data_IF_889788069588
#
_entry.id   IF_889788069588
#
_cell.length_a   1.000
_cell.length_b   1.000
_cell.length_c   1.000
_cell.angle_alpha   90.00
_cell.angle_beta   90.00
_cell.angle_gamma   90.00
#
_symmetry.space_group_name_H-M   'P 1'
#
loop_
_entity.id
_entity.type
_entity.pdbx_description
1 polymer ?
#
# COMPACT_ATOMS: atom_id res chain seq x y z
N UNK A 1 -25.38 -3.41 4.06
CA UNK A 1 -24.05 -2.78 3.99
C UNK A 1 -22.92 -3.53 4.98
N UNK A 2 -22.17 -4.23 4.37
CA UNK A 2 -21.45 -5.07 5.79
C UNK A 2 -19.65 -4.36 5.41
N UNK A 3 -19.04 -3.46 6.09
CA UNK A 3 -17.52 -3.23 6.26
C UNK A 3 -16.91 -4.19 6.33
N UNK A 4 -15.83 -4.25 5.86
CA UNK A 4 -14.38 -5.49 6.88
C UNK A 4 -13.21 -4.87 6.36
N UNK A 5 -12.31 -5.03 7.25
CA UNK A 5 -10.73 -4.67 6.79
C UNK A 5 -10.52 -5.54 5.61
N UNK A 6 -9.89 -5.04 4.63
CA UNK A 6 -9.17 -5.47 2.89
C UNK A 6 -7.96 -5.58 3.31
N UNK A 7 -7.49 -4.90 3.77
CA UNK A 7 -5.72 -4.28 3.33
C UNK A 7 -5.35 -3.40 4.18
N UNK A 8 -4.08 -3.27 5.11
CA UNK A 8 -3.23 -2.38 5.62
C UNK A 8 -2.55 -2.09 4.21
N UNK A 9 -2.07 -0.73 4.25
CA UNK A 9 -1.30 0.06 3.28
C UNK A 9 0.24 0.21 4.04
N UNK A 10 1.38 -0.14 3.26
CA UNK A 10 3.03 0.21 3.84
C UNK A 10 2.74 1.14 2.90
N UNK A 11 3.55 2.18 2.86
CA UNK A 11 4.10 3.15 1.71
C UNK A 11 5.68 2.83 2.21
N UNK A 12 6.29 3.19 1.25
CA UNK A 12 7.87 3.38 1.28
C UNK A 12 8.20 3.77 0.53
N UNK A 13 9.64 4.60 0.18
CA UNK A 13 10.06 5.67 -0.80
C UNK A 13 10.47 5.03 -2.07
N UNK A 14 11.10 3.87 -1.68
CA UNK A 14 11.15 2.78 -2.80
C UNK A 14 10.69 1.46 -2.70
N UNK A 15 10.17 0.64 -3.90
CA UNK A 15 9.81 -1.07 -3.21
C UNK A 15 10.58 -1.50 -3.11
N UNK A 16 12.44 -1.32 -3.13
CA UNK A 16 13.29 -2.18 -2.47
C UNK A 16 13.24 -1.69 -1.25
N UNK A 17 13.77 -0.65 -1.00
CA UNK A 17 14.03 -0.42 0.74
C UNK A 17 12.30 -0.92 1.64
N UNK A 18 11.77 -1.42 1.01
CA UNK A 18 9.98 -1.38 1.24
C UNK A 18 10.43 -2.93 1.48
N UNK A 19 10.83 -3.36 0.57
CA UNK A 19 11.21 -5.10 1.03
C UNK A 19 12.10 -5.55 2.09
N UNK A 20 13.42 -5.02 1.57
CA UNK A 20 13.77 -5.20 2.76
C UNK A 20 13.37 -4.53 4.22
N UNK A 21 13.02 -3.57 4.42
CA UNK A 21 12.28 -3.46 6.14
C UNK A 21 11.18 -4.58 6.09
N UNK A 22 10.65 -4.74 5.24
CA UNK A 22 9.61 -5.74 5.56
C UNK A 22 10.32 -7.09 6.46
N UNK A 23 11.81 -7.70 5.16
CA UNK A 23 12.34 -8.63 5.60
C UNK A 23 12.66 -7.99 6.91
N UNK A 24 13.68 -7.38 7.48
CA UNK A 24 13.70 -7.02 8.84
C UNK A 24 12.76 -6.96 9.73
N UNK A 25 11.78 -6.56 9.93
CA UNK A 25 10.78 -5.85 10.62
C UNK A 25 9.57 -7.36 10.75
N UNK A 26 9.54 -8.04 9.75
CA UNK A 26 8.69 -9.37 9.55
C UNK A 26 8.95 -10.07 9.55
N UNK A 27 10.39 -10.77 8.62
CA UNK A 27 10.87 -11.74 8.40
C UNK A 27 10.80 -12.36 7.12
N UNK A 28 9.57 -11.19 6.42
CA UNK A 28 9.22 -11.72 5.36
C UNK A 28 9.48 -11.22 4.29
N UNK A 29 9.93 -11.80 3.09
CA UNK A 29 9.31 -10.82 2.01
C UNK A 29 8.72 -10.90 1.10
N UNK A 30 7.66 -10.03 0.85
CA UNK A 30 6.31 -9.57 0.21
C UNK A 30 6.61 -10.28 -1.31
N UNK A 31 5.49 -10.87 -1.42
CA UNK A 31 5.71 -11.79 -3.04
C UNK A 31 4.88 -10.47 -4.00
N UNK A 32 5.24 -10.95 -5.10
CA UNK A 32 4.93 -9.91 -6.74
C UNK A 32 3.64 -9.52 -6.64
N UNK A 33 3.37 -8.33 -6.60
CA UNK A 33 1.49 -7.89 -6.34
C UNK A 33 2.03 -7.16 -8.14
N UNK A 34 1.61 -6.10 -8.47
CA UNK A 34 1.24 -5.69 -9.77
C UNK A 34 1.82 -3.90 -9.62
N UNK A 35 1.89 -3.37 -11.22
CA UNK A 35 1.82 -1.81 -11.50
C UNK A 35 0.50 -1.68 -11.46
N UNK A 36 0.68 0.09 -10.97
CA UNK A 36 -0.96 0.26 -11.61
C UNK A 36 -0.28 1.72 -12.25
N UNK A 37 -0.81 1.39 -13.21
CA UNK A 37 -0.44 2.04 -14.62
C UNK A 37 -0.90 4.08 -14.24
N UNK A 38 -2.65 3.39 -14.27
CA UNK A 38 -3.23 5.06 -13.70
C UNK A 38 -2.52 5.96 -12.36
N UNK A 39 -2.07 5.18 -11.64
CA UNK A 39 -1.46 6.02 -10.14
C UNK A 39 -0.18 5.81 -10.61
N UNK A 40 0.58 5.13 -11.57
CA UNK A 40 2.11 5.75 -11.86
C UNK A 40 2.67 4.80 -10.55
N UNK A 41 1.79 3.83 -9.83
CA UNK A 41 2.56 3.14 -8.57
C UNK A 41 3.12 1.60 -8.89
N UNK A 42 3.89 0.78 -7.96
CA UNK A 42 3.06 -0.13 -7.85
C UNK A 42 3.72 -1.20 -6.58
N UNK A 43 3.35 -2.40 -6.44
CA UNK A 43 3.35 -2.56 -5.20
C UNK A 43 3.82 -4.51 -4.97
N UNK A 44 3.89 -4.91 -3.73
CA UNK A 44 3.84 -6.01 -3.06
C UNK A 44 2.79 -6.44 -2.23
N UNK A 45 2.59 -7.55 -1.91
CA UNK A 45 1.35 -8.36 -1.43
C UNK A 45 2.27 -9.27 -0.44
N UNK A 46 1.01 -9.88 0.82
CA UNK A 46 1.31 -10.98 1.34
C UNK A 46 0.19 -10.97 2.31
N UNK A 47 -0.11 -12.21 2.83
CA UNK A 47 -1.63 -12.38 3.56
C UNK A 47 -1.22 -11.73 5.13
N UNK A 48 -1.95 -11.22 5.72
CA UNK A 48 -2.41 -11.08 7.21
C UNK A 48 -3.76 -11.89 7.57
N UNK A 49 -4.68 -12.76 6.93
CA UNK A 49 -6.05 -13.00 7.32
C UNK A 49 -5.93 -13.93 8.66
N UNK A 50 -6.88 -13.55 9.28
CA UNK A 50 -7.16 -14.11 10.35
C UNK A 50 -8.60 -14.69 10.42
N UNK A 51 -9.21 -15.25 11.80
CA UNK A 51 -10.59 -15.69 12.01
C UNK A 51 -11.50 -14.55 11.59
N UNK A 52 -11.11 -13.30 11.85
CA UNK A 52 -12.12 -12.33 11.48
C UNK A 52 -11.96 -11.74 10.62
N UNK A 53 -10.82 -11.61 10.32
CA UNK A 53 -10.58 -10.86 8.84
C UNK A 53 -9.67 -12.11 7.89
N UNK A 54 -10.47 -12.78 6.76
CA UNK A 54 -10.08 -14.11 6.45
C UNK A 54 -9.09 -13.69 5.26
N UNK A 55 -9.82 -12.56 4.33
CA UNK A 55 -9.39 -12.34 3.38
C UNK A 55 -8.55 -10.97 3.49
N UNK A 56 -7.85 -10.57 4.47
CA UNK A 56 -7.08 -9.28 4.94
C UNK A 56 -5.50 -9.84 4.13
N UNK A 57 -5.14 -8.49 3.76
CA UNK A 57 -3.61 -8.70 3.21
C UNK A 57 -2.83 -7.36 3.52
N UNK A 58 -1.55 -7.43 2.94
CA UNK A 58 -0.56 -6.11 3.70
C UNK A 58 -0.31 -6.01 2.31
N UNK A 59 -0.21 -4.46 1.68
CA UNK A 59 -0.04 -4.07 0.79
C UNK A 59 1.43 -2.92 0.84
N UNK A 60 2.58 -3.31 0.73
CA UNK A 60 3.85 -2.45 0.37
C UNK A 60 3.36 -1.63 -0.87
N UNK A 61 3.24 -0.52 -0.95
CA UNK A 61 3.02 0.63 -2.15
C UNK A 61 4.40 1.61 -2.27
N UNK A 62 4.78 2.38 -3.24
CA UNK A 62 5.70 2.83 -3.65
C UNK A 62 5.35 3.02 -4.96
N UNK A 63 5.51 4.56 -5.33
CA UNK A 63 5.64 5.28 -6.87
C UNK A 63 6.80 4.89 -7.56
N UNK A 64 6.19 4.43 -8.51
CA UNK A 64 7.06 3.74 -9.66
C UNK A 64 8.03 4.69 -10.45
N UNK A 65 9.14 4.79 -10.21
CA UNK A 65 10.48 5.53 -11.11
C UNK A 65 10.05 5.42 -12.44
N UNK A 66 10.09 4.26 -12.84
CA UNK A 66 9.71 4.00 -14.30
C UNK A 66 7.99 4.76 -15.23
N UNK A 67 7.43 4.41 -14.27
CA UNK A 67 6.27 5.05 -14.65
C UNK A 67 5.87 6.64 -14.73
N UNK A 68 5.13 7.06 -16.03
CA UNK A 68 4.83 8.55 -15.63
C UNK A 68 3.78 8.86 -14.90
N UNK A 69 4.64 10.35 -14.56
CA UNK A 69 3.58 10.75 -13.49
C UNK A 69 2.06 10.93 -13.64
N UNK A 70 1.57 10.53 -12.92
CA UNK A 70 -0.54 10.78 -13.42
C UNK A 70 -0.73 12.18 -13.76
N UNK A 71 -1.63 12.76 -14.08
CA UNK A 71 -2.19 14.20 -14.28
C UNK A 71 -3.59 14.12 -12.94
N UNK A 72 -3.49 13.22 -11.83
CA UNK A 72 -4.11 13.16 -10.73
C UNK A 72 -3.10 13.33 -9.51
N UNK A 73 -3.66 13.33 -7.85
CA UNK A 73 -2.80 12.86 -7.05
C UNK A 73 -3.07 11.22 -6.87
N UNK A 74 -1.55 11.03 -6.99
CA UNK A 74 -1.86 9.62 -6.01
C UNK A 74 -2.63 9.24 -4.77
N UNK A 75 -2.91 8.08 -4.77
CA UNK A 75 -3.98 7.66 -3.78
C UNK A 75 -2.82 7.12 -2.39
N UNK A 76 -3.36 7.50 -1.51
CA UNK A 76 -3.00 7.06 -0.44
C UNK A 76 -1.79 8.51 0.39
N UNK A 77 -2.61 9.60 -0.23
CA UNK A 77 -1.26 10.84 -0.46
C UNK A 77 0.35 10.50 -0.60
N UNK A 78 0.22 10.02 -1.52
CA UNK A 78 1.72 9.52 -2.08
C UNK A 78 2.02 10.31 -2.93
N UNK A 79 1.58 11.67 -2.97
CA UNK A 79 2.12 13.01 -3.47
C UNK A 79 2.00 14.11 -2.63
N UNK A 80 2.45 13.64 -1.20
CA UNK A 80 2.50 14.57 0.22
C UNK A 80 4.00 14.95 0.39
N UNK A 81 4.35 15.96 0.13
CA UNK A 81 5.86 16.40 0.14
C UNK A 81 5.87 16.10 1.82
N UNK A 82 5.55 16.18 2.88
CA UNK A 82 5.40 15.68 4.19
C UNK A 82 5.75 14.34 4.45
N UNK A 83 4.37 13.57 3.82
CA UNK A 83 4.64 12.19 4.00
C UNK A 83 5.97 11.85 2.68
N UNK A 84 6.60 12.19 1.42
CA UNK A 84 7.49 11.59 1.08
C UNK A 84 8.84 12.31 1.99
N UNK A 85 9.21 13.17 2.71
CA UNK A 85 9.74 13.87 3.60
C UNK A 85 9.98 12.69 4.44
N UNK A 86 9.30 11.90 5.24
CA UNK A 86 8.66 11.41 6.07
C UNK A 86 9.34 9.61 5.93
N UNK A 87 8.80 9.04 5.04
CA UNK A 87 9.68 8.12 4.02
C UNK A 87 11.32 8.05 3.92
N UNK A 88 11.47 8.83 3.15
CA UNK A 88 13.08 9.02 2.91
C UNK A 88 14.08 9.15 4.71
N UNK A 89 13.20 9.94 5.63
CA UNK A 89 14.37 10.30 6.74
C UNK A 89 13.68 8.85 7.62
N UNK A 90 12.87 8.08 8.06
CA UNK A 90 12.35 7.26 8.94
C UNK A 90 11.81 5.71 7.95
N UNK A 91 12.09 5.62 6.83
CA UNK A 91 11.65 4.26 5.97
C UNK A 91 10.05 4.38 5.95
N UNK A 92 9.54 3.13 5.43
CA UNK A 92 8.48 2.77 5.17
C UNK A 92 7.64 2.87 6.17
N UNK A 93 5.98 3.26 6.41
CA UNK A 93 5.37 3.66 7.04
C UNK A 93 3.98 3.13 7.04
N UNK A 94 3.24 2.47 7.89
CA UNK A 94 1.81 2.19 7.57
C UNK A 94 0.97 3.63 7.31
N UNK A 95 0.73 4.12 6.18
CA UNK A 95 -0.50 5.38 5.89
C UNK A 95 -1.69 5.11 5.91
N UNK A 96 -2.49 3.96 5.22
CA UNK A 96 -3.93 3.61 5.29
C UNK A 96 -4.24 2.52 5.67
N UNK A 97 -5.60 2.19 5.93
CA UNK A 97 -6.16 0.76 5.62
C UNK A 97 -7.00 1.16 4.31
N UNK A 98 -7.79 -0.30 4.35
CA UNK A 98 -8.76 -0.03 3.42
C UNK A 98 -10.10 -0.84 3.54
N UNK A 99 -11.27 -0.90 3.64
CA UNK A 99 -12.39 -1.49 3.60
C UNK A 99 -12.46 -2.05 2.46
N UNK A 100 -13.39 -3.68 2.23
CA UNK A 100 -14.11 -4.16 1.45
C UNK A 100 -15.56 -3.62 2.05
N UNK A 101 -16.43 -3.63 0.96
CA UNK A 101 -17.81 -3.83 1.30
C UNK A 101 -18.78 -4.45 -0.03
N UNK A 102 -19.92 -4.71 0.34
CA UNK A 102 -20.68 -5.52 -0.23
C UNK A 102 -21.72 -4.54 -1.68
N UNK A 103 -21.63 -3.48 -1.23
CA UNK A 103 -22.12 -2.41 -2.39
C UNK A 103 -21.58 -0.89 -2.29
N UNK A 104 -20.66 -0.81 -2.84
CA UNK A 104 -19.49 0.29 -3.13
C UNK A 104 -20.27 1.62 -3.71
N UNK A 105 -21.75 1.52 -3.76
CA UNK A 105 -22.50 2.41 -4.46
C UNK A 105 -23.04 2.71 -3.12
N UNK A 106 -23.34 2.24 -2.05
CA UNK A 106 -24.12 2.98 -1.11
C UNK A 106 -22.96 3.29 -0.06
N UNK A 107 -22.30 3.36 -0.27
CA UNK A 107 -21.20 3.88 0.39
C UNK A 107 -20.60 5.49 0.15
N UNK A 108 -21.60 6.22 0.84
CA UNK A 108 -21.34 7.82 0.37
C UNK A 108 -20.41 8.67 1.54
#
# INVERSE_FOLDING_TARGET
MRLALDHLVLAAQTLGEGLDWCERAFGIRPDAGGRHDFMGTHNRVFAIGSAAFPRAYFELIAIDPGAPAPAHPRWFDLDDPALQQSLAKRGPQLVHWVARCDGVEAVR
#
